data_IF_031032556906
#
_entry.id   IF_031032556906
#
_cell.length_a   1.000
_cell.length_b   1.000
_cell.length_c   1.000
_cell.angle_alpha   90.00
_cell.angle_beta   90.00
_cell.angle_gamma   90.00
#
_symmetry.space_group_name_H-M   'P 1'
#
loop_
_entity.id
_entity.type
_entity.pdbx_description
1 polymer ?
#
# COMPACT_ATOMS: atom_id res chain seq x y z
N UNK A 1 -6.76 16.34 4.48
CA UNK A 1 -5.56 16.89 3.92
C UNK A 1 -5.02 16.90 5.32
N UNK A 2 -3.72 16.12 5.55
CA UNK A 2 -2.81 16.25 6.58
C UNK A 2 -1.89 17.12 6.32
N UNK A 3 -1.67 18.62 6.79
CA UNK A 3 -0.64 19.65 7.16
C UNK A 3 0.60 18.80 8.09
N UNK A 4 1.36 19.51 8.51
CA UNK A 4 2.48 19.27 9.19
C UNK A 4 2.09 19.27 10.24
N UNK A 5 1.08 20.04 11.01
CA UNK A 5 0.70 19.68 12.39
C UNK A 5 -0.16 18.55 12.73
N UNK A 6 -0.65 18.14 11.35
CA UNK A 6 -1.45 16.59 11.83
C UNK A 6 -0.67 15.45 11.33
N UNK A 7 0.69 15.16 11.82
CA UNK A 7 2.26 14.73 10.65
C UNK A 7 1.39 13.34 11.53
N UNK A 8 0.95 12.28 10.78
CA UNK A 8 0.98 10.81 11.30
C UNK A 8 2.50 10.79 11.35
N UNK A 9 2.67 9.44 12.66
CA UNK A 9 3.53 8.56 12.85
C UNK A 9 3.55 6.98 12.94
N UNK A 10 5.13 6.41 12.20
CA UNK A 10 4.96 4.92 11.98
C UNK A 10 6.39 4.76 12.13
N UNK A 11 6.13 3.76 12.87
CA UNK A 11 7.73 3.39 13.37
C UNK A 11 9.21 3.92 13.44
N UNK A 12 8.83 5.84 13.82
CA UNK A 12 10.42 6.16 14.21
C UNK A 12 10.09 7.24 12.73
N UNK A 13 9.28 7.12 11.83
CA UNK A 13 8.63 8.09 10.54
C UNK A 13 7.73 8.99 10.94
N UNK A 14 7.88 10.29 10.37
CA UNK A 14 6.74 11.27 10.68
C UNK A 14 6.21 11.84 9.32
N UNK A 15 4.86 11.77 9.17
CA UNK A 15 3.99 11.44 7.28
C UNK A 15 3.57 13.17 7.42
N UNK A 16 3.37 13.78 6.78
CA UNK A 16 2.41 14.43 6.37
C UNK A 16 2.28 15.32 4.94
N UNK A 17 0.93 15.74 4.48
CA UNK A 17 0.85 15.94 3.15
C UNK A 17 1.18 17.05 2.74
N UNK A 18 1.83 17.23 1.67
CA UNK A 18 1.84 19.12 1.38
C UNK A 18 1.26 18.95 -0.42
N UNK A 19 0.26 19.30 -0.50
CA UNK A 19 -0.38 19.48 -1.97
C UNK A 19 -0.89 17.72 -2.51
N UNK A 20 -0.15 17.76 -3.36
CA UNK A 20 0.23 16.50 -3.96
C UNK A 20 1.25 15.43 -3.67
N UNK A 21 1.94 15.69 -2.77
CA UNK A 21 3.34 15.29 -2.35
C UNK A 21 2.82 14.49 -0.82
N UNK A 22 3.44 13.03 -0.44
CA UNK A 22 3.59 12.76 0.37
C UNK A 22 5.04 12.99 1.27
N UNK A 23 5.15 13.53 1.97
CA UNK A 23 6.65 13.83 2.91
C UNK A 23 6.84 12.41 3.81
N UNK A 24 7.60 12.29 3.86
CA UNK A 24 8.02 11.24 5.01
C UNK A 24 9.76 11.37 5.69
N UNK A 25 9.58 12.04 6.86
CA UNK A 25 10.78 12.51 7.99
C UNK A 25 10.94 11.18 8.71
N UNK A 26 12.49 10.54 8.83
CA UNK A 26 12.86 9.26 9.23
C UNK A 26 13.80 10.54 10.77
N UNK A 27 13.33 9.41 11.31
CA UNK A 27 13.85 9.88 12.57
C UNK A 27 15.25 9.52 12.62
N UNK A 28 16.34 10.56 12.92
CA UNK A 28 18.10 10.48 12.98
C UNK A 28 18.17 9.38 13.86
N UNK A 29 17.31 9.06 14.92
CA UNK A 29 17.58 7.83 15.73
C UNK A 29 17.20 6.50 15.10
N UNK A 30 16.36 6.42 14.45
CA UNK A 30 15.78 5.01 14.03
C UNK A 30 16.66 4.53 12.61
N UNK A 31 17.00 5.55 11.59
CA UNK A 31 17.01 6.16 10.40
C UNK A 31 18.26 6.13 10.01
N UNK A 32 19.05 7.02 10.91
CA UNK A 32 20.05 7.74 10.60
C UNK A 32 20.13 9.05 9.94
N UNK A 33 21.04 9.30 8.70
CA UNK A 33 20.98 10.75 8.33
C UNK A 33 19.86 10.56 6.70
N UNK A 34 19.63 9.32 6.88
CA UNK A 34 18.08 9.46 5.73
C UNK A 34 16.96 10.67 5.23
N UNK A 35 17.24 11.41 6.16
CA UNK A 35 16.64 12.71 6.38
C UNK A 35 15.11 12.83 6.29
N UNK A 36 14.70 13.17 4.96
CA UNK A 36 13.38 13.67 4.70
C UNK A 36 13.42 13.82 2.97
N UNK A 37 12.44 12.41 2.53
CA UNK A 37 11.93 12.03 1.51
C UNK A 37 10.13 12.76 1.05
N UNK A 38 10.61 13.17 -0.18
CA UNK A 38 9.38 13.48 -0.65
C UNK A 38 9.09 12.52 -2.16
N UNK A 39 7.74 12.33 -2.15
CA UNK A 39 7.18 11.17 -2.85
C UNK A 39 5.95 11.79 -3.42
N UNK A 40 5.64 12.64 -4.85
CA UNK A 40 5.08 12.74 -5.43
C UNK A 40 3.51 11.87 -5.48
N UNK A 41 2.75 11.98 -5.41
CA UNK A 41 1.35 10.98 -5.04
C UNK A 41 1.32 9.74 -6.83
N UNK A 42 1.76 10.61 -7.44
CA UNK A 42 1.97 9.92 -8.90
C UNK A 42 2.97 8.69 -9.31
N UNK A 43 4.38 8.98 -8.18
CA UNK A 43 5.30 8.27 -7.92
C UNK A 43 4.76 6.81 -7.33
N UNK A 44 3.72 6.33 -6.33
CA UNK A 44 2.92 5.36 -5.73
C UNK A 44 2.53 4.93 -6.87
N UNK A 45 3.67 3.68 -6.70
CA UNK A 45 2.39 2.47 -7.60
C UNK A 45 1.51 1.34 -6.95
N UNK A 46 1.82 1.33 -5.65
CA UNK A 46 0.35 -0.01 -4.98
C UNK A 46 0.83 0.64 -3.39
N UNK A 47 0.05 0.26 -2.18
CA UNK A 47 -0.43 0.64 -0.99
C UNK A 47 -0.92 -0.56 -0.53
N UNK A 48 0.20 -1.83 -0.28
CA UNK A 48 -0.20 -2.49 0.66
C UNK A 48 -0.49 -2.64 1.77
N UNK A 49 -1.48 -2.39 2.21
CA UNK A 49 -2.46 -2.53 4.01
C UNK A 49 -2.42 -3.91 4.47
N UNK A 50 -2.14 -3.93 5.94
CA UNK A 50 -1.70 -5.12 6.62
C UNK A 50 -2.06 -4.30 8.20
N UNK A 51 -3.49 -4.62 8.42
CA UNK A 51 -4.49 -4.30 9.58
C UNK A 51 -3.25 -4.84 10.74
N UNK A 52 -3.79 -4.53 11.69
CA UNK A 52 -3.31 -5.08 13.06
C UNK A 52 -3.81 -5.50 13.47
N UNK A 53 -2.99 -7.17 13.65
CA UNK A 53 -3.66 -8.25 14.84
C UNK A 53 -3.86 -7.89 16.03
N UNK A 54 -4.28 -9.01 16.87
CA UNK A 54 -4.55 -8.31 18.32
C UNK A 54 -3.05 -8.69 19.13
N UNK A 55 -2.13 -9.02 18.27
CA UNK A 55 -0.54 -9.14 18.89
C UNK A 55 0.33 -8.84 18.07
N UNK A 56 -0.07 -8.28 16.23
CA UNK A 56 1.14 -7.79 15.38
C UNK A 56 0.49 -6.08 15.79
N UNK A 57 1.48 -5.19 15.10
CA UNK A 57 1.25 -3.91 14.60
C UNK A 57 0.56 -4.43 13.07
N UNK A 58 0.09 -2.98 12.66
CA UNK A 58 -0.26 -3.05 11.13
C UNK A 58 0.96 -1.96 10.77
N UNK A 59 0.91 -2.43 9.62
CA UNK A 59 1.21 -1.78 8.47
C UNK A 59 1.13 -1.41 6.95
N UNK A 60 1.32 0.14 6.81
CA UNK A 60 1.16 0.23 5.24
C UNK A 60 2.66 0.34 4.33
N UNK A 61 2.74 -0.90 3.51
CA UNK A 61 3.82 -0.39 2.57
C UNK A 61 3.57 0.26 1.35
N UNK A 62 4.46 0.97 1.14
CA UNK A 62 4.30 1.74 -0.68
C UNK A 62 4.99 1.40 -1.71
N UNK A 63 4.59 0.96 -2.45
CA UNK A 63 5.52 0.62 -3.41
C UNK A 63 5.23 2.05 -4.47
N UNK A 64 7.00 2.18 -4.75
CA UNK A 64 7.11 3.41 -5.70
C UNK A 64 8.54 3.36 -6.84
N UNK A 65 7.71 3.90 -7.66
CA UNK A 65 7.71 4.06 -9.11
C UNK A 65 9.76 4.34 -9.25
N UNK A 66 10.56 3.41 -9.54
CA UNK A 66 12.06 3.54 -9.82
C UNK A 66 12.83 3.65 -8.30
N UNK A 67 11.84 3.65 -7.36
CA UNK A 67 12.61 3.09 -6.05
C UNK A 67 13.51 1.42 -6.54
N UNK A 68 15.07 1.95 -5.97
CA UNK A 68 16.04 0.97 -6.03
C UNK A 68 15.45 0.36 -4.82
N UNK A 69 15.49 -1.56 -4.96
CA UNK A 69 15.95 -1.88 -3.14
C UNK A 69 17.06 -1.45 -2.40
N UNK A 70 16.35 -1.01 -1.44
CA UNK A 70 17.54 -1.07 -0.26
C UNK A 70 18.81 -2.15 -0.21
N UNK A 71 20.09 -1.49 0.05
CA UNK A 71 21.20 -2.21 0.56
C UNK A 71 20.89 -3.40 1.16
N UNK A 72 21.56 -4.55 0.77
CA UNK A 72 21.95 -5.98 2.06
C UNK A 72 22.11 -5.50 3.09
N UNK A 73 23.00 -4.88 2.86
CA UNK A 73 23.59 -4.53 3.69
C UNK A 73 23.52 -3.38 4.98
N UNK A 74 21.87 -2.72 4.24
CA UNK A 74 21.27 -1.60 5.32
C UNK A 74 20.95 -2.50 6.45
N UNK A 75 20.28 -1.40 7.09
CA UNK A 75 20.31 -1.87 8.26
C UNK A 75 18.48 -2.29 8.63
N UNK A 76 17.82 -2.97 9.11
CA UNK A 76 16.42 -3.74 8.94
C UNK A 76 15.72 -2.24 8.91
N UNK A 77 15.72 -1.00 9.73
CA UNK A 77 15.04 -0.56 9.08
C UNK A 77 15.15 0.66 8.24
N UNK A 78 16.13 0.92 7.77
CA UNK A 78 16.01 1.35 6.13
C UNK A 78 15.80 0.31 5.11
N UNK A 79 15.87 -0.62 5.85
CA UNK A 79 15.24 -2.25 4.39
C UNK A 79 13.55 -1.58 4.58
N UNK A 80 13.02 -1.69 5.53
CA UNK A 80 11.78 -1.00 5.83
C UNK A 80 10.83 0.26 5.59
N UNK A 81 12.16 1.23 5.36
CA UNK A 81 11.87 2.82 5.21
C UNK A 81 10.43 2.85 4.56
N UNK A 82 9.91 2.26 3.75
CA UNK A 82 8.55 2.26 2.60
C UNK A 82 7.45 2.03 3.42
N UNK A 83 7.65 1.03 4.76
CA UNK A 83 6.80 0.32 5.55
C UNK A 83 6.66 1.20 6.84
N UNK A 84 5.12 1.78 6.78
CA UNK A 84 4.91 2.47 7.38
C UNK A 84 4.19 1.49 8.84
N UNK A 85 4.91 1.34 9.99
CA UNK A 85 4.01 0.71 10.84
C UNK A 85 3.29 1.13 11.31
N UNK A 86 1.77 1.23 11.56
CA UNK A 86 0.93 2.14 12.19
C UNK A 86 -0.04 1.26 14.13
N UNK A 87 -0.66 1.92 15.00
CA UNK A 87 -0.98 1.62 15.68
C UNK A 87 -2.77 1.27 15.51
N UNK A 88 -3.40 0.45 16.46
CA UNK A 88 -4.80 0.52 16.22
C UNK A 88 -5.47 1.74 16.47
N UNK A 89 -5.28 2.68 17.13
CA UNK A 89 -5.51 4.16 16.92
C UNK A 89 -5.42 5.18 16.01
N UNK A 90 -4.11 4.78 15.33
CA UNK A 90 -4.23 5.86 13.93
C UNK A 90 -4.94 4.88 12.36
N UNK A 91 -5.50 4.08 12.80
CA UNK A 91 -5.71 3.09 11.71
C UNK A 91 -6.71 3.82 10.55
N UNK A 92 -7.68 4.77 11.11
CA UNK A 92 -8.33 5.52 10.32
C UNK A 92 -7.64 6.56 9.42
N UNK A 93 -6.69 7.61 10.27
CA UNK A 93 -6.09 8.01 9.68
C UNK A 93 -5.28 7.64 8.17
N UNK A 94 -4.58 6.49 9.04
CA UNK A 94 -3.96 5.97 7.84
C UNK A 94 -4.74 5.46 6.71
N UNK A 95 -5.80 5.17 6.71
CA UNK A 95 -6.89 4.57 6.02
C UNK A 95 -6.80 6.18 4.82
N UNK A 96 -7.80 6.88 5.57
CA UNK A 96 -8.03 8.48 5.05
C UNK A 96 -6.47 8.69 4.19
N UNK A 97 -5.23 8.78 4.31
CA UNK A 97 -4.01 8.32 3.76
C UNK A 97 -3.83 7.68 2.25
N UNK A 98 -4.79 6.31 2.68
CA UNK A 98 -4.43 5.25 1.78
C UNK A 98 -5.42 5.88 0.53
N UNK A 99 -6.57 6.45 0.99
CA UNK A 99 -7.63 6.97 0.22
C UNK A 99 -7.36 7.85 -0.34
N UNK A 100 -6.28 9.00 0.15
CA UNK A 100 -6.07 10.05 -0.99
C UNK A 100 -5.04 10.05 -1.99
N UNK A 101 -4.17 8.86 -1.60
CA UNK A 101 -3.06 8.12 -2.71
C UNK A 101 -3.98 7.31 -3.73
N UNK A 102 -5.26 6.60 -3.52
CA UNK A 102 -6.15 6.35 -3.58
C UNK A 102 -6.95 7.42 -4.82
N UNK A 103 -7.55 8.65 -4.42
CA UNK A 103 -8.04 9.70 -5.19
C UNK A 103 -7.00 10.24 -6.23
N UNK A 104 -5.97 9.94 -6.77
CA UNK A 104 -4.96 10.30 -7.02
C UNK A 104 -4.06 9.66 -8.14
N UNK A 105 -5.02 8.20 -8.53
CA UNK A 105 -5.18 8.08 -9.73
C UNK A 105 -6.28 8.46 -10.45
N UNK A 106 -6.32 8.61 -11.90
CA UNK A 106 -7.16 8.30 -12.34
C UNK A 106 -7.92 6.71 -12.38
N UNK A 107 -9.36 6.38 -12.06
CA UNK A 107 -9.82 5.34 -11.52
C UNK A 107 -9.58 4.34 -12.38
N UNK A 108 -8.55 3.67 -11.80
CA UNK A 108 -8.33 1.76 -11.92
C UNK A 108 -7.95 1.75 -10.62
N UNK A 109 -8.94 0.41 -10.58
CA UNK A 109 -9.24 -0.41 -9.28
C UNK A 109 -8.72 0.48 -7.64
N UNK A 110 -10.09 0.79 -7.10
CA UNK A 110 -10.28 0.96 -5.66
C UNK A 110 -11.19 0.01 -5.15
N UNK A 111 -10.95 -0.84 -4.99
CA UNK A 111 -11.08 -2.38 -4.16
C UNK A 111 -9.63 -3.10 -3.43
N UNK A 112 -9.54 -2.94 -2.73
CA UNK A 112 -8.68 -4.17 -2.04
C UNK A 112 -8.58 -3.45 -0.50
N UNK A 113 -9.89 -3.86 -0.24
CA UNK A 113 -10.45 -3.97 1.14
C UNK A 113 -10.61 -5.70 1.59
N UNK A 114 -10.06 -6.05 2.04
CA UNK A 114 -10.04 -7.64 2.65
C UNK A 114 -11.21 -8.53 2.32
N UNK A 115 -11.40 -8.92 1.42
CA UNK A 115 -12.54 -10.00 0.55
C UNK A 115 -12.60 -10.20 -0.65
N UNK A 116 -11.64 -11.00 -1.65
CA UNK A 116 -11.71 -11.06 -2.62
C UNK A 116 -12.99 -11.82 -2.76
N UNK A 117 -14.38 -11.12 -2.56
CA UNK A 117 -15.49 -11.36 -3.48
C UNK A 117 -15.57 -12.74 -4.65
N UNK A 118 -16.29 -13.71 -4.53
CA UNK A 118 -16.09 -14.48 -5.82
C UNK A 118 -16.29 -14.08 -6.97
N UNK A 119 -17.53 -13.08 -6.75
CA UNK A 119 -17.60 -12.16 -7.79
C UNK A 119 -16.26 -11.73 -8.85
N UNK A 120 -15.79 -11.23 -7.99
CA UNK A 120 -14.13 -10.24 -8.52
C UNK A 120 -13.53 -11.82 -9.22
N UNK A 121 -13.68 -12.50 -8.28
CA UNK A 121 -12.35 -13.51 -8.96
C UNK A 121 -12.82 -14.27 -10.53
N UNK A 122 -14.29 -14.47 -10.36
CA UNK A 122 -14.75 -14.71 -11.27
C UNK A 122 -14.68 -13.33 -12.59
N UNK A 123 -14.77 -12.71 -12.16
CA UNK A 123 -14.63 -11.04 -12.93
C UNK A 123 -13.31 -11.21 -13.74
N UNK A 124 -12.23 -11.19 -12.72
CA UNK A 124 -10.84 -12.02 -13.40
C UNK A 124 -10.69 -13.03 -14.32
N UNK A 125 -10.94 -14.09 -14.17
CA UNK A 125 -11.05 -15.31 -14.75
C UNK A 125 -11.40 -14.96 -16.09
N UNK A 126 -12.86 -14.37 -16.39
CA UNK A 126 -13.73 -13.93 -17.09
C UNK A 126 -12.52 -13.26 -18.35
N UNK A 127 -11.87 -11.97 -18.07
CA UNK A 127 -11.23 -10.98 -18.61
C UNK A 127 -9.53 -12.13 -19.21
N UNK A 128 -9.26 -13.18 -18.56
CA UNK A 128 -7.96 -13.94 -19.05
C UNK A 128 -8.83 -14.79 -20.34
N UNK A 129 -9.82 -15.30 -20.31
CA UNK A 129 -10.58 -16.04 -21.03
C UNK A 129 -10.89 -14.86 -22.04
N UNK A 130 -11.53 -14.16 -22.48
CA UNK A 130 -11.20 -12.88 -22.99
C UNK A 130 -10.18 -12.42 -24.44
N UNK A 131 -8.99 -12.83 -22.99
CA UNK A 131 -7.78 -12.55 -23.60
C UNK A 131 -7.05 -13.61 -24.31
N UNK A 132 -7.64 -15.09 -24.17
CA UNK A 132 -7.22 -15.92 -25.20
C UNK A 132 -6.18 -17.29 -23.89
N UNK A 133 -5.96 -16.07 -23.05
CA UNK A 133 -4.90 -16.81 -21.72
C UNK A 133 -4.99 -18.14 -20.87
N UNK A 134 -6.66 -18.40 -21.09
CA UNK A 134 -7.50 -19.59 -20.59
C UNK A 134 -8.27 -20.15 -21.43
N UNK A 135 -8.60 -20.81 -21.77
CA UNK A 135 -9.49 -21.99 -22.04
C UNK A 135 -11.02 -21.96 -21.63
N UNK A 136 -12.02 -22.45 -22.68
CA UNK A 136 -13.52 -22.21 -21.83
C UNK A 136 -13.86 -23.35 -20.41
N UNK A 137 -12.58 -24.75 -20.90
CA UNK A 137 -12.60 -25.48 -20.02
C UNK A 137 -12.15 -25.40 -18.45
N UNK A 138 -11.07 -24.52 -18.83
CA UNK A 138 -10.21 -24.11 -17.32
C UNK A 138 -10.89 -22.83 -16.74
N UNK A 139 -11.23 -21.78 -17.84
CA UNK A 139 -12.57 -21.32 -16.58
C UNK A 139 -13.59 -21.85 -16.28
N UNK A 140 -13.89 -22.77 -16.65
CA UNK A 140 -15.26 -23.40 -16.06
C UNK A 140 -14.79 -24.22 -15.05
N UNK A 141 -13.75 -24.79 -15.18
CA UNK A 141 -13.41 -25.72 -13.72
C UNK A 141 -13.13 -24.54 -12.93
N UNK A 142 -12.23 -23.22 -12.78
CA UNK A 142 -11.93 -22.58 -11.96
C UNK A 142 -12.95 -21.91 -11.41
N UNK A 143 -14.14 -21.76 -12.14
CA UNK A 143 -15.23 -20.77 -11.89
C UNK A 143 -16.11 -21.96 -10.69
N UNK A 144 -16.29 -23.15 -11.31
CA UNK A 144 -16.86 -23.74 -10.38
C UNK A 144 -16.60 -24.46 -9.27
N UNK A 145 -15.34 -24.48 -9.13
CA UNK A 145 -14.18 -24.40 -7.69
C UNK A 145 -14.42 -22.94 -6.79
N UNK A 146 -14.40 -21.88 -6.83
CA UNK A 146 -14.69 -20.92 -6.42
C UNK A 146 -16.09 -20.20 -5.97
N UNK A 147 -17.07 -21.61 -6.52
CA UNK A 147 -18.63 -21.10 -5.94
C UNK A 147 -19.35 -22.46 -5.32
N UNK A 148 -18.26 -23.08 -4.66
CA UNK A 148 -18.41 -24.61 -4.25
C UNK A 148 -17.92 -24.63 -2.89
#
# INVERSE_FOLDING_TARGET
MIDEAQALKAGGITIWTEGDVLVLKYSVWFYGFLGTKRIPRSSITSVTWKEPGDWLAGFMALDILGEKPPSPHASPNVQNQNRLQYERGDRDRFAALRDWIAAGRAPAASEVAASSSVADEIAKLGKLREQGLLTDEEFTAQKAKLLG
#
